data_IF_838931435269
#
_entry.id   IF_838931435269
#
_cell.length_a   1.000
_cell.length_b   1.000
_cell.length_c   1.000
_cell.angle_alpha   90.00
_cell.angle_beta   90.00
_cell.angle_gamma   90.00
#
_symmetry.space_group_name_H-M   'P 1'
#
loop_
_entity.id
_entity.type
_entity.pdbx_description
1 polymer ?
#
# COMPACT_ATOMS: atom_id res chain seq x y z
N UNK A 1 22.10 -39.23 0.09
CA UNK A 1 22.69 -38.08 0.17
C UNK A 1 21.20 -37.11 0.46
N UNK A 2 21.09 -36.86 1.42
CA UNK A 2 19.42 -35.78 1.61
C UNK A 2 19.92 -34.68 0.52
N UNK A 3 18.97 -34.40 0.25
CA UNK A 3 19.16 -33.06 -0.93
C UNK A 3 19.54 -31.98 0.21
N UNK A 4 20.11 -30.81 -0.57
CA UNK A 4 20.27 -29.96 0.52
C UNK A 4 19.25 -29.12 0.99
N UNK A 5 19.15 -29.29 2.34
CA UNK A 5 17.88 -28.20 2.66
C UNK A 5 17.90 -26.62 2.05
N UNK A 6 17.10 -26.54 1.59
CA UNK A 6 16.56 -24.91 0.92
C UNK A 6 16.17 -24.27 2.70
N UNK A 7 17.17 -24.16 3.63
CA UNK A 7 16.97 -23.44 4.63
C UNK A 7 16.77 -21.57 4.10
N UNK A 8 16.63 -21.28 2.75
CA UNK A 8 15.28 -20.26 2.39
C UNK A 8 14.30 -20.51 2.45
N UNK A 9 13.66 -21.45 2.46
CA UNK A 9 12.52 -21.67 2.64
C UNK A 9 11.76 -21.90 4.37
N UNK A 10 12.57 -22.24 5.49
CA UNK A 10 11.62 -22.02 6.50
C UNK A 10 11.43 -20.86 6.77
N UNK A 11 10.45 -20.68 7.46
CA UNK A 11 10.35 -19.71 7.81
C UNK A 11 11.10 -19.76 9.30
N UNK A 12 12.03 -18.66 9.09
CA UNK A 12 12.77 -17.68 10.10
C UNK A 12 11.63 -17.49 11.05
N UNK A 13 11.28 -17.12 12.03
CA UNK A 13 10.37 -16.43 12.85
C UNK A 13 10.77 -14.71 12.69
N UNK A 14 10.67 -14.28 12.36
CA UNK A 14 10.06 -12.75 12.64
C UNK A 14 11.43 -12.08 12.46
N UNK A 15 11.81 -11.30 10.92
CA UNK A 15 12.33 -10.25 10.25
C UNK A 15 11.22 -9.55 10.65
N UNK A 16 11.39 -8.35 11.18
CA UNK A 16 10.68 -6.97 10.35
C UNK A 16 10.84 -7.02 9.34
N UNK A 17 10.15 -7.05 7.82
CA UNK A 17 10.34 -7.15 6.42
C UNK A 17 10.08 -6.08 6.34
N UNK A 18 9.20 -4.84 6.97
CA UNK A 18 9.43 -3.47 6.49
C UNK A 18 10.24 -2.46 7.23
N UNK A 19 10.69 -1.31 6.47
CA UNK A 19 11.44 -0.54 7.35
C UNK A 19 11.01 0.22 8.58
N UNK A 20 11.88 0.13 9.58
CA UNK A 20 11.76 1.25 10.70
C UNK A 20 10.48 2.25 10.53
N UNK A 21 9.41 2.10 10.82
CA UNK A 21 8.55 3.46 10.75
C UNK A 21 8.05 3.45 9.96
N UNK A 22 8.23 2.45 8.89
CA UNK A 22 7.05 2.53 7.37
C UNK A 22 5.91 1.97 8.11
N UNK A 23 5.75 0.91 9.17
CA UNK A 23 4.29 0.31 9.28
C UNK A 23 3.42 1.14 10.08
N UNK A 24 4.19 2.10 10.85
CA UNK A 24 4.08 3.16 11.81
C UNK A 24 3.25 4.24 11.22
N UNK A 25 4.00 4.92 9.76
CA UNK A 25 3.25 5.36 9.30
C UNK A 25 1.93 5.36 8.26
N UNK A 26 1.73 3.99 7.76
CA UNK A 26 0.80 3.40 7.19
C UNK A 26 -0.15 2.75 7.87
N UNK A 27 -0.58 2.70 9.02
CA UNK A 27 -1.25 2.58 10.16
C UNK A 27 -1.31 3.73 10.31
N UNK A 28 -1.30 5.04 10.56
CA UNK A 28 -1.76 6.38 10.65
C UNK A 28 -2.57 6.51 9.58
N UNK A 29 -2.36 6.52 8.35
CA UNK A 29 -2.65 6.86 7.31
C UNK A 29 -4.03 5.93 6.88
N UNK A 30 -4.00 4.60 7.23
CA UNK A 30 -5.33 3.73 6.84
C UNK A 30 -6.47 4.02 8.07
N UNK A 31 -5.70 4.22 9.19
CA UNK A 31 -6.58 4.79 10.86
C UNK A 31 -7.63 6.10 9.98
N UNK A 32 -6.69 6.98 9.30
CA UNK A 32 -7.30 8.11 8.93
C UNK A 32 -8.41 8.17 7.82
N UNK A 33 -7.68 7.07 6.96
CA UNK A 33 -8.73 7.12 6.29
C UNK A 33 -10.15 6.00 6.06
N UNK A 34 -10.33 5.77 7.35
CA UNK A 34 -11.25 4.68 7.80
C UNK A 34 -10.75 3.04 7.29
N UNK A 35 -9.67 2.82 7.13
CA UNK A 35 -9.61 1.61 6.68
C UNK A 35 -8.58 0.08 7.78
N UNK A 36 -8.57 -1.03 7.43
CA UNK A 36 -8.26 -1.87 8.26
C UNK A 36 -8.25 -2.81 7.41
N UNK A 37 -6.85 -4.03 8.08
CA UNK A 37 -6.63 -5.37 7.51
C UNK A 37 -8.11 -6.10 7.17
N UNK A 38 -8.28 -6.43 6.25
CA UNK A 38 -9.22 -7.70 6.35
C UNK A 38 -8.84 -8.53 7.41
N UNK A 39 -9.92 -9.03 8.04
CA UNK A 39 -9.45 -10.05 9.87
C UNK A 39 -9.20 -11.73 8.32
N UNK A 40 -10.18 -11.79 7.19
CA UNK A 40 -10.08 -13.08 6.78
C UNK A 40 -8.67 -13.45 6.09
N UNK A 41 -8.05 -11.93 6.00
CA UNK A 41 -6.81 -12.06 5.05
C UNK A 41 -5.56 -12.75 5.39
N UNK A 42 -5.44 -13.18 6.96
CA UNK A 42 -4.50 -13.86 7.85
C UNK A 42 -3.46 -12.92 7.51
N UNK A 43 -3.04 -11.79 6.88
CA UNK A 43 -1.83 -10.99 7.36
C UNK A 43 -1.65 -9.87 7.94
N UNK A 44 -0.52 -9.74 8.25
CA UNK A 44 -0.45 -8.31 9.34
C UNK A 44 -0.59 -7.15 8.27
N UNK A 45 -0.73 -5.55 8.71
CA UNK A 45 -0.33 -4.22 8.01
C UNK A 45 1.26 -4.15 7.98
N UNK A 46 2.56 -5.06 8.63
CA UNK A 46 3.26 -5.42 7.97
C UNK A 46 3.82 -5.73 6.98
N UNK A 47 2.95 -7.30 6.52
CA UNK A 47 3.02 -7.62 5.56
C UNK A 47 2.63 -6.97 4.09
N UNK A 48 1.32 -6.34 4.40
CA UNK A 48 1.22 -5.43 3.52
C UNK A 48 1.69 -4.08 3.34
N UNK A 49 2.10 -3.31 3.89
CA UNK A 49 3.49 -2.67 3.65
C UNK A 49 4.93 -2.90 3.03
N UNK A 50 5.53 -3.90 3.41
CA UNK A 50 6.52 -4.75 2.73
C UNK A 50 6.05 -5.44 1.04
N UNK A 51 4.57 -5.61 0.71
CA UNK A 51 4.77 -6.03 -0.56
C UNK A 51 4.13 -4.64 -1.40
N UNK A 52 3.76 -3.34 -0.36
CA UNK A 52 4.17 -2.26 -1.55
C UNK A 52 5.02 -1.67 -1.27
N UNK A 53 6.17 -1.77 -0.85
CA UNK A 53 7.42 -1.46 -0.81
C UNK A 53 8.42 -2.33 -1.98
N UNK A 54 8.04 -3.88 -1.83
CA UNK A 54 8.66 -4.51 -2.95
C UNK A 54 8.37 -4.34 -4.24
N UNK A 55 7.15 -3.84 -4.25
CA UNK A 55 6.26 -3.82 -5.55
C UNK A 55 7.09 -1.66 -6.29
N UNK A 56 7.52 -1.21 -5.05
CA UNK A 56 7.74 0.21 -5.61
C UNK A 56 9.58 -0.27 -5.96
N UNK A 57 10.36 -0.54 -5.39
CA UNK A 57 11.39 -0.89 -5.59
C UNK A 57 11.55 -1.75 -7.17
N UNK A 58 10.46 -2.35 -7.12
CA UNK A 58 10.67 -3.27 -8.72
C UNK A 58 10.08 -2.17 -9.75
N UNK A 59 9.32 -1.50 -9.51
CA UNK A 59 8.58 -0.62 -10.33
C UNK A 59 10.03 0.23 -10.86
N UNK A 60 10.67 0.55 -9.72
CA UNK A 60 12.04 1.57 -10.09
C UNK A 60 12.84 0.75 -10.55
N UNK A 61 12.82 -0.28 -10.30
CA UNK A 61 14.15 -0.99 -11.34
C UNK A 61 13.87 -1.22 -13.01
N UNK A 62 12.44 -1.74 -12.89
CA UNK A 62 11.99 -2.35 -14.26
C UNK A 62 12.15 -0.66 -15.17
N UNK A 63 11.84 0.71 -14.58
CA UNK A 63 11.75 1.80 -14.90
C UNK A 63 13.04 2.17 -15.50
N UNK A 64 14.01 2.09 -14.52
CA UNK A 64 15.69 1.70 -14.72
C UNK A 64 16.05 1.22 -16.46
N UNK A 65 15.43 0.02 -16.27
CA UNK A 65 15.47 -0.70 -17.65
C UNK A 65 14.55 -0.52 -19.19
N UNK A 66 14.04 0.08 -18.60
CA UNK A 66 12.37 0.09 -19.41
C UNK A 66 11.71 1.80 -19.57
N UNK A 67 12.11 2.70 -19.67
CA UNK A 67 12.26 4.07 -19.02
C UNK A 67 10.46 4.63 -19.59
N UNK A 68 9.79 3.69 -20.61
CA UNK A 68 8.69 4.15 -21.47
C UNK A 68 7.65 3.93 -19.65
N UNK A 69 7.76 2.79 -18.81
CA UNK A 69 7.76 2.44 -18.06
C UNK A 69 7.00 3.24 -17.05
N UNK A 70 7.60 4.51 -16.58
CA UNK A 70 7.34 5.61 -15.81
C UNK A 70 6.69 6.54 -16.28
N UNK A 71 6.26 6.52 -17.89
CA UNK A 71 5.31 7.73 -18.20
C UNK A 71 4.13 6.96 -18.65
N UNK A 72 4.17 5.09 -18.40
CA UNK A 72 3.02 4.49 -19.53
C UNK A 72 1.73 5.05 -18.50
N UNK A 73 0.68 4.51 -18.29
CA UNK A 73 -0.85 5.03 -17.89
C UNK A 73 -2.07 4.03 -18.33
N UNK A 74 -2.33 3.66 -17.72
CA UNK A 74 -3.32 2.59 -17.61
C UNK A 74 -4.40 3.46 -17.28
N UNK A 75 -6.03 3.32 -18.00
CA UNK A 75 -7.34 3.41 -17.79
C UNK A 75 -8.07 1.73 -16.15
N UNK A 76 -7.99 2.44 -15.00
CA UNK A 76 -8.40 1.39 -14.20
C UNK A 76 -9.48 2.16 -13.01
N UNK A 77 -10.20 1.93 -12.57
CA UNK A 77 -11.23 1.92 -11.40
C UNK A 77 -11.14 1.43 -10.03
N UNK A 78 -9.52 1.10 -9.51
CA UNK A 78 -9.55 0.10 -8.25
C UNK A 78 -10.12 0.84 -7.16
N UNK A 79 -9.85 0.23 -6.26
CA UNK A 79 -11.57 -0.04 -5.01
C UNK A 79 -12.97 0.27 -5.33
N UNK A 80 -13.35 -0.50 -6.29
CA UNK A 80 -15.10 0.04 -6.78
C UNK A 80 -14.57 1.35 -7.22
N UNK A 81 -14.29 1.84 -7.36
CA UNK A 81 -14.52 3.61 -7.79
C UNK A 81 -15.60 3.77 -9.47
N UNK A 82 -16.94 4.64 -8.76
CA UNK A 82 -17.67 4.56 -10.03
C UNK A 82 -16.96 5.26 -11.82
N UNK A 83 -16.02 5.46 -11.89
CA UNK A 83 -15.73 6.02 -12.71
C UNK A 83 -13.99 5.79 -12.86
N UNK A 84 -13.85 4.72 -14.10
CA UNK A 84 -12.44 4.76 -14.24
C UNK A 84 -11.77 5.92 -14.42
N UNK A 85 -10.20 6.46 -14.00
CA UNK A 85 -9.32 6.98 -14.24
C UNK A 85 -8.24 7.09 -14.94
N UNK A 86 -7.06 7.39 -15.53
CA UNK A 86 -5.88 7.23 -15.76
C UNK A 86 -4.87 6.88 -14.20
N UNK A 87 -4.28 5.64 -13.90
CA UNK A 87 -3.39 5.84 -13.39
C UNK A 87 -1.63 5.09 -13.91
N UNK A 88 -0.57 5.29 -12.96
CA UNK A 88 0.27 5.40 -13.07
C UNK A 88 0.40 3.72 -12.74
N UNK A 89 1.81 3.09 -13.06
CA UNK A 89 1.57 1.31 -12.87
C UNK A 89 1.88 1.32 -11.35
N UNK A 90 2.89 2.53 -10.82
CA UNK A 90 3.17 2.01 -9.44
C UNK A 90 1.80 2.48 -8.57
N UNK A 91 1.03 3.24 -8.90
CA UNK A 91 0.15 4.06 -7.55
C UNK A 91 -1.21 2.95 -7.82
N UNK A 92 -0.95 2.08 -9.27
CA UNK A 92 -2.43 1.53 -9.60
C UNK A 92 -1.88 0.09 -8.77
N UNK A 93 -0.83 -0.70 -8.90
CA UNK A 93 0.16 -1.57 -8.25
C UNK A 93 -0.54 -1.13 -6.79
N UNK A 94 -0.06 0.25 -5.74
CA UNK A 94 -0.30 -0.07 -4.32
C UNK A 94 -1.73 -0.14 -4.07
N UNK A 95 -2.61 1.01 -5.11
CA UNK A 95 -4.09 0.65 -4.96
C UNK A 95 -4.43 -0.92 -4.70
N UNK A 96 -4.24 -1.70 -5.56
CA UNK A 96 -4.49 -2.99 -5.98
C UNK A 96 -4.20 -3.77 -4.84
N UNK A 97 -3.23 -3.61 -3.91
CA UNK A 97 -2.16 -4.31 -2.91
C UNK A 97 -3.40 -3.98 -1.83
N UNK A 98 -3.79 -2.59 -1.82
CA UNK A 98 -4.70 -2.15 -0.95
C UNK A 98 -5.71 -2.91 -0.62
N UNK A 99 -6.49 -2.70 -2.49
CA UNK A 99 -7.64 -3.48 -2.00
C UNK A 99 -7.92 -4.75 -1.87
N UNK A 100 -6.97 -5.70 -2.03
CA UNK A 100 -6.78 -7.00 -1.61
C UNK A 100 -7.15 -7.31 -0.44
N UNK A 101 -6.58 -6.07 0.84
CA UNK A 101 -6.13 -6.40 2.30
C UNK A 101 -6.50 -5.64 3.08
N UNK A 102 -7.33 -4.52 2.72
CA UNK A 102 -7.61 -3.42 3.33
C UNK A 102 -9.66 -3.49 3.18
N UNK A 103 -9.67 -3.03 4.02
CA UNK A 103 -11.10 -2.79 3.85
C UNK A 103 -11.77 -1.55 4.69
N UNK A 104 -13.19 -0.58 4.51
CA UNK A 104 -13.37 0.13 5.35
C UNK A 104 -13.59 -0.45 6.87
N UNK A 105 -13.00 -0.07 7.44
CA UNK A 105 -13.76 -0.28 9.11
C UNK A 105 -14.85 0.28 9.49
N UNK A 106 -15.84 -0.72 9.47
CA UNK A 106 -17.36 -0.66 10.22
C UNK A 106 -17.69 0.06 11.53
N UNK A 107 -16.65 0.42 12.29
CA UNK A 107 -16.58 0.94 13.49
C UNK A 107 -16.49 2.97 13.36
N UNK A 108 -15.83 3.24 11.56
CA UNK A 108 -15.77 4.61 11.91
C UNK A 108 -16.66 5.06 10.88
N UNK A 109 -17.30 6.14 11.54
CA UNK A 109 -18.80 6.74 10.57
C UNK A 109 -17.97 7.95 9.90
N UNK A 110 -18.10 7.96 8.57
CA UNK A 110 -17.95 9.27 8.25
C UNK A 110 -18.81 10.54 8.13
N UNK A 111 -18.05 11.57 8.59
CA UNK A 111 -19.00 12.60 8.67
C UNK A 111 -18.45 13.49 8.44
N UNK A 112 -18.52 15.42 8.55
CA UNK A 112 -18.29 16.13 7.95
C UNK A 112 -16.95 16.65 9.11
N UNK A 113 -17.25 16.11 10.28
CA UNK A 113 -16.14 16.27 11.15
C UNK A 113 -14.77 15.83 10.56
N UNK A 114 -14.82 14.32 10.25
CA UNK A 114 -14.08 13.48 9.84
C UNK A 114 -13.39 14.09 8.44
N UNK A 115 -14.10 14.29 7.79
CA UNK A 115 -13.65 14.53 6.33
C UNK A 115 -13.10 16.00 6.38
N UNK A 116 -13.07 16.98 7.10
CA UNK A 116 -11.88 17.94 7.84
C UNK A 116 -10.82 17.60 8.39
N UNK A 117 -11.11 16.79 9.36
CA UNK A 117 -9.60 16.25 9.72
C UNK A 117 -8.89 15.24 8.77
N UNK A 118 -9.29 14.61 7.80
CA UNK A 118 -8.65 14.68 6.78
C UNK A 118 -8.33 14.84 5.62
N UNK A 119 -8.49 16.12 5.45
CA UNK A 119 -8.04 17.20 4.23
C UNK A 119 -7.22 18.27 5.38
N UNK A 120 -7.03 18.46 6.62
CA UNK A 120 -6.23 19.28 7.53
C UNK A 120 -4.90 17.86 7.52
N UNK A 121 -5.17 16.46 7.50
CA UNK A 121 -3.69 16.22 7.47
C UNK A 121 -3.32 15.26 6.42
N UNK A 122 -3.78 15.85 5.13
CA UNK A 122 -3.50 15.70 4.08
C UNK A 122 -2.40 17.01 3.43
N UNK A 123 -2.96 17.99 3.97
CA UNK A 123 -2.13 19.41 3.73
C UNK A 123 -1.26 19.43 4.54
N UNK A 124 -0.83 18.72 5.80
CA UNK A 124 0.12 18.97 6.51
C UNK A 124 1.21 17.85 6.05
N UNK A 125 0.96 16.94 4.96
CA UNK A 125 1.77 15.96 5.00
C UNK A 125 2.13 16.35 3.09
N UNK A 126 1.60 16.78 2.76
CA UNK A 126 1.56 17.76 1.42
C UNK A 126 2.47 18.83 1.39
N UNK A 127 3.60 19.49 1.35
CA UNK A 127 4.31 20.59 1.40
C UNK A 127 3.75 21.69 0.51
N UNK A 128 3.13 23.01 0.98
CA UNK A 128 3.25 24.09 -0.47
C UNK A 128 3.74 23.94 -1.24
N UNK A 129 3.99 23.97 -2.86
CA UNK A 129 4.81 24.00 -3.80
C UNK A 129 5.03 25.37 -3.54
N UNK A 130 6.58 24.99 -3.29
CA UNK A 130 7.08 26.38 -3.02
C UNK A 130 7.56 26.80 -4.62
#
# INVERSE_FOLDING_TARGET
MPPPEVAWLSPTPTRRTARPGATAVWQQLAGLFGYRVRPEAGATLDTVVTLIDATMHGMVMMALATPGMATHRTTAAPFGAAAPEEWSLPALGIADIAAAFLEPDPAIEWDSERLAQVRQALTEVTPPEA
#
